data_IF_814124266196
#
_entry.id   IF_814124266196
#
_cell.length_a   1.000
_cell.length_b   1.000
_cell.length_c   1.000
_cell.angle_alpha   90.00
_cell.angle_beta   90.00
_cell.angle_gamma   90.00
#
_symmetry.space_group_name_H-M   'P 1'
#
loop_
_entity.id
_entity.type
_entity.pdbx_description
1 polymer ?
#
# COMPACT_ATOMS: atom_id res chain seq x y z
N UNK A 1 14.86 -72.91 -33.62
CA UNK A 1 14.22 -73.14 -32.83
C UNK A 1 13.63 -72.20 -31.94
N UNK A 2 12.24 -72.86 -31.48
CA UNK A 2 11.54 -72.00 -30.59
C UNK A 2 11.79 -70.50 -29.62
N UNK A 3 10.72 -69.89 -30.41
CA UNK A 3 9.39 -70.03 -29.16
C UNK A 3 9.44 -69.82 -27.78
N UNK A 4 9.83 -68.76 -27.05
CA UNK A 4 8.12 -68.39 -26.28
C UNK A 4 8.27 -66.88 -25.26
N UNK A 5 7.28 -66.05 -25.50
CA UNK A 5 7.37 -64.84 -24.31
C UNK A 5 7.14 -66.10 -22.98
N UNK A 6 7.06 -65.21 -21.74
CA UNK A 6 5.96 -64.90 -20.77
C UNK A 6 6.36 -63.84 -19.93
N UNK A 7 5.56 -62.70 -20.24
CA UNK A 7 5.10 -61.79 -18.88
C UNK A 7 5.58 -62.24 -17.09
N UNK A 8 6.04 -60.53 -16.91
CA UNK A 8 5.01 -59.93 -15.42
C UNK A 8 5.56 -58.81 -14.89
N UNK A 9 4.85 -58.19 -14.51
CA UNK A 9 4.65 -57.07 -13.79
C UNK A 9 5.56 -56.26 -13.01
N UNK A 10 4.77 -54.48 -12.58
CA UNK A 10 4.86 -53.98 -11.90
C UNK A 10 5.84 -52.81 -11.54
N UNK A 11 5.48 -51.73 -11.54
CA UNK A 11 5.38 -50.70 -10.83
C UNK A 11 6.60 -49.35 -10.97
N UNK A 12 5.78 -48.03 -10.85
CA UNK A 12 6.91 -47.53 -10.38
C UNK A 12 6.77 -46.03 -11.71
N UNK A 13 5.82 -44.94 -11.74
CA UNK A 13 5.92 -43.94 -12.63
C UNK A 13 5.93 -43.26 -11.94
N UNK A 14 7.36 -42.19 -11.40
CA UNK A 14 7.52 -41.56 -10.55
C UNK A 14 7.14 -39.95 -11.30
N UNK A 15 6.44 -39.86 -11.21
CA UNK A 15 6.28 -37.87 -11.98
C UNK A 15 7.48 -36.99 -11.24
N UNK A 16 8.02 -36.41 -12.36
CA UNK A 16 9.17 -35.29 -12.11
C UNK A 16 7.44 -34.13 -11.84
N UNK A 17 8.31 -33.51 -11.01
CA UNK A 17 7.34 -32.42 -11.25
C UNK A 17 8.68 -30.95 -11.76
N UNK A 18 7.70 -31.17 -13.19
CA UNK A 18 8.74 -29.69 -13.79
C UNK A 18 7.18 -28.14 -14.12
N UNK A 19 7.60 -27.35 -13.85
CA UNK A 19 6.51 -26.21 -13.87
C UNK A 19 6.09 -25.91 -12.51
N UNK A 20 6.37 -24.81 -11.18
CA UNK A 20 6.94 -23.37 -12.14
C UNK A 20 6.30 -22.82 -12.42
N UNK A 21 5.86 -21.81 -11.96
CA UNK A 21 5.31 -20.63 -12.53
C UNK A 21 3.54 -20.80 -11.94
N UNK A 22 2.82 -20.68 -10.80
CA UNK A 22 1.76 -18.95 -10.89
C UNK A 22 1.69 -19.08 -9.39
N UNK A 23 2.88 -18.01 -9.12
CA UNK A 23 2.22 -17.03 -7.69
C UNK A 23 2.34 -15.67 -8.12
N UNK A 24 1.48 -15.37 -8.68
CA UNK A 24 1.52 -14.20 -9.20
C UNK A 24 0.29 -13.57 -8.13
N UNK A 25 0.07 -14.17 -6.58
CA UNK A 25 -0.51 -13.60 -6.12
C UNK A 25 -0.97 -12.00 -6.63
N UNK A 26 -1.80 -10.96 -7.07
CA UNK A 26 -2.06 -9.53 -7.11
C UNK A 26 -2.08 -9.04 -5.81
N UNK A 27 -0.94 -8.43 -5.75
CA UNK A 27 -1.25 -7.62 -4.80
C UNK A 27 -1.28 -6.27 -4.75
N UNK A 28 -2.91 -6.27 -4.55
CA UNK A 28 -3.42 -5.05 -4.39
C UNK A 28 -4.15 -4.32 -3.38
N UNK A 29 -3.30 -4.98 -2.23
CA UNK A 29 -3.47 -3.74 -1.11
C UNK A 29 -2.27 -3.69 -0.20
N UNK A 30 -1.62 -2.68 -0.44
CA UNK A 30 -0.40 -1.91 -0.09
C UNK A 30 0.14 -2.43 2.20
N UNK A 31 -1.86 -2.58 2.18
CA UNK A 31 -1.75 -3.15 3.77
C UNK A 31 -1.16 -4.84 3.97
N UNK A 32 -1.15 -5.36 2.72
CA UNK A 32 -0.85 -6.77 2.88
C UNK A 32 0.71 -7.44 3.00
N UNK A 33 1.56 -6.16 2.23
CA UNK A 33 2.78 -6.43 2.39
C UNK A 33 3.86 -6.72 4.06
N UNK A 34 2.35 -6.16 4.69
CA UNK A 34 3.18 -6.16 6.38
C UNK A 34 2.85 -7.69 6.96
N UNK A 35 2.72 -8.93 5.88
CA UNK A 35 2.74 -10.16 5.85
C UNK A 35 4.01 -10.70 6.28
N UNK A 36 5.05 -10.29 5.92
CA UNK A 36 6.23 -10.97 5.84
C UNK A 36 6.90 -10.66 7.09
N UNK A 37 6.47 -11.97 7.38
CA UNK A 37 6.57 -12.47 9.05
C UNK A 37 8.10 -11.83 10.18
N UNK A 38 7.87 -10.51 10.24
CA UNK A 38 8.50 -9.83 11.39
C UNK A 38 7.68 -9.02 12.37
N UNK A 39 6.22 -9.64 12.58
CA UNK A 39 5.51 -9.32 13.84
C UNK A 39 5.83 -9.50 15.06
N UNK A 40 7.08 -8.75 15.61
CA UNK A 40 7.14 -8.56 17.31
C UNK A 40 6.65 -7.61 17.72
N UNK A 41 6.98 -7.74 19.38
CA UNK A 41 6.29 -6.66 20.20
C UNK A 41 6.71 -4.70 20.06
N UNK A 42 8.12 -5.03 19.38
CA UNK A 42 9.03 -3.71 19.36
C UNK A 42 8.26 -3.29 17.82
N UNK A 43 7.84 -4.22 17.29
CA UNK A 43 7.32 -3.36 15.47
C UNK A 43 6.37 -2.38 15.68
N UNK A 44 5.33 -3.30 16.69
CA UNK A 44 4.53 -2.79 17.41
C UNK A 44 4.25 -1.49 18.46
N UNK A 45 5.19 -1.40 18.91
CA UNK A 45 5.49 -0.31 19.66
C UNK A 45 6.32 0.73 18.90
N UNK A 46 7.43 0.16 17.79
CA UNK A 46 7.98 1.71 16.77
C UNK A 46 6.14 2.06 16.45
N UNK A 47 5.44 1.34 15.73
CA UNK A 47 4.19 1.68 15.05
C UNK A 47 3.37 2.95 15.99
N UNK A 48 2.92 2.21 17.29
CA UNK A 48 2.54 2.97 18.10
C UNK A 48 2.93 4.43 17.99
N UNK A 49 4.47 4.31 18.58
CA UNK A 49 4.75 5.63 18.61
C UNK A 49 4.99 6.89 17.51
N UNK A 50 5.19 6.10 16.32
CA UNK A 50 5.07 6.47 15.21
C UNK A 50 3.93 7.66 14.74
N UNK A 51 2.40 6.83 15.20
CA UNK A 51 1.13 6.89 14.76
C UNK A 51 0.86 7.87 16.19
N UNK A 52 1.57 8.20 17.33
CA UNK A 52 1.13 8.87 18.04
C UNK A 52 1.92 10.33 17.70
N UNK A 53 2.87 10.67 17.33
CA UNK A 53 3.85 11.47 16.69
C UNK A 53 2.56 12.30 15.34
N UNK A 54 2.59 11.28 14.49
CA UNK A 54 0.98 11.70 13.68
C UNK A 54 -0.53 12.73 14.17
N UNK A 55 -0.81 11.93 15.17
CA UNK A 55 -1.47 12.38 16.00
C UNK A 55 -1.75 13.72 16.52
N UNK A 56 -0.13 13.84 17.25
CA UNK A 56 0.38 15.65 17.78
C UNK A 56 -0.27 16.57 16.86
N UNK A 57 0.78 15.91 15.06
CA UNK A 57 1.36 16.92 14.26
C UNK A 57 -0.62 17.09 13.81
N UNK A 58 -1.61 16.34 14.02
CA UNK A 58 -2.92 16.82 13.75
C UNK A 58 -3.68 17.27 14.92
N UNK A 59 -3.37 17.00 15.94
CA UNK A 59 -3.63 18.83 16.93
C UNK A 59 -2.92 19.68 16.42
N UNK A 60 -1.93 20.10 16.32
CA UNK A 60 -1.67 21.23 16.19
C UNK A 60 -2.42 21.84 14.91
N UNK A 61 -2.56 21.40 13.65
CA UNK A 61 -3.68 21.78 12.92
C UNK A 61 -4.95 21.90 13.52
N UNK A 62 -5.45 21.04 14.56
CA UNK A 62 -6.58 20.88 14.93
C UNK A 62 -6.75 22.84 15.84
N UNK A 63 -5.70 23.06 16.47
CA UNK A 63 -5.69 24.06 17.80
C UNK A 63 -4.94 25.53 16.77
N UNK A 64 -5.06 25.10 15.08
CA UNK A 64 -3.98 26.97 14.63
C UNK A 64 -5.51 27.36 14.00
N UNK A 65 -5.51 28.68 14.48
CA UNK A 65 -6.60 29.90 13.93
C UNK A 65 -6.51 29.87 12.48
N UNK A 66 -6.07 29.17 11.25
CA UNK A 66 -6.12 28.97 10.02
C UNK A 66 -7.25 28.16 9.57
N UNK A 67 -6.85 26.73 10.17
CA UNK A 67 -7.83 25.64 9.50
C UNK A 67 -8.84 25.02 10.78
N UNK A 68 -8.90 25.92 11.98
CA UNK A 68 -10.16 25.72 13.21
C UNK A 68 -11.87 25.66 12.99
N UNK A 69 -11.74 26.47 11.44
CA UNK A 69 -13.32 27.03 10.84
C UNK A 69 -13.86 25.72 10.31
N UNK A 70 -12.92 24.96 9.74
CA UNK A 70 -12.96 24.07 8.91
C UNK A 70 -13.83 22.88 9.97
N UNK A 71 -14.80 22.57 9.99
CA UNK A 71 -16.32 21.83 11.06
C UNK A 71 -15.47 20.04 10.71
N UNK A 72 -14.88 19.48 9.34
CA UNK A 72 -14.50 18.67 8.93
C UNK A 72 -13.16 18.11 8.66
N UNK A 73 -12.55 19.59 9.22
CA UNK A 73 -11.14 18.90 9.48
C UNK A 73 -10.65 17.61 10.54
N UNK A 74 -11.05 17.66 11.56
CA UNK A 74 -10.79 16.21 12.37
C UNK A 74 -10.96 15.07 11.09
N UNK A 75 -11.82 14.95 10.45
CA UNK A 75 -12.25 13.82 9.78
C UNK A 75 -11.00 13.72 8.40
N UNK A 76 -10.70 14.95 7.90
CA UNK A 76 -9.68 14.92 6.81
C UNK A 76 -8.46 14.29 7.39
N UNK A 77 -8.39 14.87 8.45
CA UNK A 77 -6.52 14.77 9.39
C UNK A 77 -6.59 13.38 9.54
N UNK A 78 -7.87 12.28 9.97
CA UNK A 78 -7.70 11.05 9.92
C UNK A 78 -7.72 10.22 8.61
N UNK A 79 -8.31 10.78 7.23
CA UNK A 79 -7.70 10.70 6.29
C UNK A 79 -6.66 10.59 5.56
N UNK A 80 -6.23 11.76 5.81
CA UNK A 80 -4.63 12.29 5.49
C UNK A 80 -4.03 11.44 6.41
N UNK A 81 -3.75 10.99 7.58
CA UNK A 81 -3.13 10.23 8.63
C UNK A 81 -2.42 8.79 7.91
N UNK A 82 -3.53 8.52 7.50
CA UNK A 82 -4.30 7.14 6.97
C UNK A 82 -3.73 7.23 5.35
N UNK A 83 -3.86 7.93 4.61
CA UNK A 83 -2.80 8.10 3.19
C UNK A 83 -1.52 8.04 3.33
N UNK A 84 -0.87 9.01 4.36
CA UNK A 84 0.81 8.91 4.43
C UNK A 84 1.10 7.76 4.72
N UNK A 85 0.12 6.97 6.12
CA UNK A 85 1.24 5.65 6.08
C UNK A 85 0.93 4.69 4.81
N UNK A 86 -0.14 4.70 4.45
CA UNK A 86 -0.42 3.63 2.81
C UNK A 86 0.61 3.82 1.94
N UNK A 87 1.16 5.14 1.78
CA UNK A 87 2.11 5.74 0.79
C UNK A 87 3.76 5.26 1.15
N UNK A 88 4.23 5.50 2.60
CA UNK A 88 5.13 4.97 3.37
C UNK A 88 5.75 3.61 2.95
N UNK A 89 6.30 3.21 2.22
CA UNK A 89 7.08 2.23 2.22
C UNK A 89 7.97 0.88 3.16
N UNK A 90 9.17 2.39 3.37
CA UNK A 90 10.25 2.01 4.35
C UNK A 90 9.87 1.81 5.99
N UNK A 91 8.83 3.00 6.04
CA UNK A 91 8.72 3.46 7.27
C UNK A 91 9.64 4.29 7.72
N UNK A 92 10.10 5.25 7.17
CA UNK A 92 11.12 5.74 7.12
C UNK A 92 10.88 7.27 8.35
N UNK A 93 9.41 7.75 8.18
CA UNK A 93 8.33 8.58 8.18
C UNK A 93 8.44 9.93 7.31
N UNK A 94 8.65 9.66 6.64
CA UNK A 94 9.26 10.52 5.38
C UNK A 94 8.53 10.35 3.54
N UNK A 95 7.75 10.88 3.06
CA UNK A 95 7.69 10.45 1.67
C UNK A 95 8.60 10.60 0.77
N UNK A 96 10.39 10.06 0.72
CA UNK A 96 10.80 10.21 -0.41
C UNK A 96 10.39 10.26 -1.41
N UNK A 97 11.76 10.39 -2.83
CA UNK A 97 11.06 10.32 -4.25
C UNK A 97 10.72 8.65 -4.58
N UNK A 98 11.39 7.21 -4.05
CA UNK A 98 11.25 6.35 -3.92
C UNK A 98 9.48 6.21 -3.84
N UNK A 99 9.02 6.16 -2.60
CA UNK A 99 8.02 6.38 -2.30
C UNK A 99 6.40 6.99 -2.90
N UNK A 100 6.93 8.11 -3.32
CA UNK A 100 6.45 8.73 -4.32
C UNK A 100 6.09 7.99 -5.69
N UNK A 101 7.32 7.79 -6.44
CA UNK A 101 7.35 6.63 -7.50
C UNK A 101 6.26 6.08 -7.46
N UNK A 102 6.64 4.87 -6.52
CA UNK A 102 5.80 4.10 -6.09
C UNK A 102 4.45 3.87 -6.18
N UNK A 103 4.17 4.60 -5.50
CA UNK A 103 2.58 5.42 -5.41
C UNK A 103 1.60 5.74 -6.74
N UNK A 104 2.62 6.57 -7.43
CA UNK A 104 2.58 6.82 -8.90
C UNK A 104 2.45 5.95 -9.83
N UNK A 105 2.99 4.65 -10.13
CA UNK A 105 3.14 3.90 -10.92
C UNK A 105 2.08 2.74 -10.36
N UNK A 106 1.70 2.31 -9.22
CA UNK A 106 0.43 1.72 -8.32
C UNK A 106 -0.69 2.14 -8.96
N UNK A 107 -0.73 3.61 -9.44
CA UNK A 107 -2.02 4.36 -10.07
C UNK A 107 -1.73 4.82 -11.67
N UNK A 108 -0.94 4.20 -12.35
CA UNK A 108 -0.29 4.00 -13.48
C UNK A 108 -0.54 5.71 -13.96
N UNK A 109 0.04 6.33 -13.23
CA UNK A 109 0.12 7.69 -13.25
C UNK A 109 2.20 7.56 -13.40
N UNK A 110 2.65 6.95 -14.08
CA UNK A 110 4.19 6.65 -13.51
C UNK A 110 4.70 8.33 -14.56
N UNK A 111 5.62 9.01 -13.71
CA UNK A 111 6.72 9.93 -14.12
C UNK A 111 8.24 10.06 -13.95
N UNK A 112 8.46 10.69 -14.58
CA UNK A 112 10.10 10.96 -14.95
C UNK A 112 10.49 11.43 -13.61
N UNK A 113 11.78 11.13 -13.31
CA UNK A 113 12.48 11.05 -12.28
C UNK A 113 12.97 12.97 -11.96
N UNK A 114 12.55 13.83 -12.93
CA UNK A 114 12.79 15.11 -12.58
C UNK A 114 11.34 15.82 -12.45
N UNK A 115 10.24 15.09 -13.07
CA UNK A 115 8.81 15.37 -12.60
C UNK A 115 8.63 14.95 -11.10
N UNK A 116 9.18 13.88 -10.84
CA UNK A 116 9.05 13.45 -9.20
C UNK A 116 9.53 14.27 -8.63
N UNK A 117 10.96 14.93 -8.66
CA UNK A 117 11.70 15.73 -7.49
C UNK A 117 10.83 17.36 -8.20
N UNK A 118 10.78 17.70 -9.30
CA UNK A 118 9.56 18.48 -8.90
C UNK A 118 8.70 18.66 -8.21
N UNK A 119 7.42 17.87 -7.96
CA UNK A 119 6.26 17.79 -7.59
C UNK A 119 7.11 17.47 -5.80
N UNK A 120 7.48 16.74 -5.27
CA UNK A 120 8.51 16.95 -3.99
C UNK A 120 8.45 18.38 -3.29
N UNK A 121 9.26 19.29 -4.62
CA UNK A 121 10.02 19.93 -4.42
C UNK A 121 9.13 21.42 -3.95
N UNK A 122 7.84 21.45 -4.80
CA UNK A 122 6.77 21.92 -4.35
C UNK A 122 6.27 21.70 -3.02
N UNK A 123 6.39 20.47 -2.43
CA UNK A 123 5.53 20.66 -1.10
C UNK A 123 6.54 20.28 -0.05
N UNK A 124 7.62 19.94 -0.26
CA UNK A 124 8.93 20.00 0.71
C UNK A 124 8.98 21.67 1.21
N UNK A 125 8.78 21.94 2.31
CA UNK A 125 8.98 23.18 2.95
C UNK A 125 10.21 23.62 3.36
N UNK A 126 10.98 21.77 3.96
CA UNK A 126 12.43 21.95 5.27
C UNK A 126 13.10 21.76 4.14
N UNK A 127 13.18 21.58 2.88
CA UNK A 127 14.82 21.42 2.02
C UNK A 127 15.42 20.13 2.26
N UNK A 128 14.18 19.04 2.58
CA UNK A 128 14.67 17.73 2.97
C UNK A 128 15.56 16.60 1.59
N UNK A 129 14.37 16.99 0.48
CA UNK A 129 13.65 16.49 -1.00
C UNK A 129 12.76 15.42 -0.11
N UNK A 130 12.51 15.44 0.96
CA UNK A 130 11.18 14.08 1.16
C UNK A 130 10.33 14.97 1.79
N UNK A 131 8.71 14.56 1.82
CA UNK A 131 7.71 15.20 2.32
C UNK A 131 7.55 14.44 3.21
N UNK A 132 7.48 15.30 4.83
CA UNK A 132 7.03 15.07 5.85
C UNK A 132 5.76 15.18 5.98
N UNK A 133 4.98 14.84 7.16
CA UNK A 133 4.18 14.58 7.42
C UNK A 133 3.54 15.96 7.12
N UNK A 134 3.67 16.76 8.34
CA UNK A 134 3.28 18.56 8.02
C UNK A 134 3.54 19.44 6.64
N UNK A 135 4.11 18.89 5.80
CA UNK A 135 4.18 18.88 4.85
C UNK A 135 2.95 18.49 3.72
N UNK A 136 3.04 17.22 4.07
CA UNK A 136 2.10 16.59 3.31
C UNK A 136 0.24 17.21 3.41
N UNK A 137 -0.08 17.27 5.23
CA UNK A 137 -1.19 18.02 5.36
C UNK A 137 -1.37 19.28 5.03
N UNK A 138 -0.36 20.42 4.91
CA UNK A 138 -0.73 21.82 4.28
C UNK A 138 -0.83 21.83 2.77
N UNK A 139 0.01 20.06 2.24
CA UNK A 139 -0.57 20.53 0.49
C UNK A 139 -1.98 20.02 0.18
N UNK A 140 -2.50 18.83 0.98
CA UNK A 140 -4.12 18.55 0.93
C UNK A 140 -4.97 19.51 1.43
N UNK A 141 -4.65 20.45 2.63
CA UNK A 141 -5.08 21.46 3.38
C UNK A 141 -5.18 22.57 2.07
N UNK A 142 -4.34 23.44 1.93
CA UNK A 142 -3.84 24.28 1.07
C UNK A 142 -4.79 24.64 -0.32
N UNK A 143 -4.68 25.87 -0.58
CA UNK A 143 -5.72 26.56 -2.05
C UNK A 143 -4.70 26.13 -2.96
N UNK A 144 -3.36 26.02 -3.27
CA UNK A 144 -2.93 25.18 -4.27
C UNK A 144 -2.64 24.03 -4.62
N UNK A 145 -3.19 23.89 -5.88
CA UNK A 145 -3.97 22.54 -6.94
C UNK A 145 -2.23 21.79 -7.22
N UNK A 146 -1.66 21.37 -6.75
CA UNK A 146 -0.48 20.59 -7.03
C UNK A 146 -0.81 19.30 -7.76
N UNK A 147 -0.11 18.77 -8.46
CA UNK A 147 -0.47 17.41 -9.16
C UNK A 147 -0.24 16.41 -8.70
N UNK A 148 0.63 16.34 -7.40
CA UNK A 148 0.66 15.20 -6.36
C UNK A 148 -0.76 15.23 -5.68
N UNK A 149 -1.55 16.19 -5.20
CA UNK A 149 -2.49 16.57 -4.52
C UNK A 149 -3.55 16.29 -5.50
N UNK A 150 -3.73 16.87 -6.73
CA UNK A 150 -4.61 16.20 -7.89
C UNK A 150 -5.14 14.68 -7.49
N UNK A 151 -3.85 13.77 -7.92
CA UNK A 151 -3.81 12.62 -7.96
C UNK A 151 -4.05 11.84 -6.80
N UNK A 152 -3.70 12.30 -5.50
CA UNK A 152 -3.75 11.60 -4.17
C UNK A 152 -5.79 12.09 -3.37
N UNK A 153 -6.09 13.27 -4.41
CA UNK A 153 -7.58 13.31 -4.21
C UNK A 153 -8.37 13.03 -4.57
N UNK A 154 -8.12 12.16 -6.48
CA UNK A 154 -8.97 11.26 -7.41
C UNK A 154 -8.98 10.05 -6.56
N UNK A 155 -8.13 9.11 -6.19
CA UNK A 155 -7.92 8.29 -5.22
C UNK A 155 -8.76 7.84 -4.35
N UNK A 156 -9.01 9.58 -3.59
CA UNK A 156 -10.17 9.24 -2.20
C UNK A 156 -11.75 8.92 -3.16
N UNK A 157 -11.86 9.58 -3.91
CA UNK A 157 -13.43 9.19 -4.50
C UNK A 157 -13.37 8.16 -5.71
N UNK A 158 -12.24 7.32 -5.68
CA UNK A 158 -12.40 6.23 -6.89
C UNK A 158 -13.00 4.87 -6.21
N UNK A 159 -13.52 4.81 -4.78
CA UNK A 159 -13.46 3.68 -4.22
C UNK A 159 -14.62 2.89 -4.97
N UNK A 160 -14.74 1.78 -5.34
CA UNK A 160 -15.75 0.75 -5.87
C UNK A 160 -16.36 0.58 -4.40
N UNK A 161 -17.46 -0.21 -4.37
CA UNK A 161 -17.88 -0.87 -2.96
C UNK A 161 -16.83 -2.32 -2.61
N UNK A 162 -16.74 -1.80 -1.34
CA UNK A 162 -16.28 -3.52 -0.74
C UNK A 162 -16.94 -4.43 -1.27
N UNK A 163 -16.14 -5.89 -2.03
CA UNK A 163 -16.55 -6.69 -1.82
C UNK A 163 -16.54 -7.61 -0.59
N UNK A 164 -17.64 -8.35 -0.25
CA UNK A 164 -17.94 -8.86 1.04
C UNK A 164 -16.35 -9.83 1.42
N UNK A 165 -15.72 -9.36 2.67
CA UNK A 165 -14.72 -10.17 3.30
C UNK A 165 -15.54 -11.44 3.80
N UNK A 166 -15.80 -12.11 3.29
CA UNK A 166 -16.17 -14.14 4.19
C UNK A 166 -14.60 -14.77 3.29
N UNK A 167 -14.79 -15.82 4.49
CA UNK A 167 -14.02 -17.05 3.32
C UNK A 167 -14.28 -17.34 2.21
N UNK A 168 -13.50 -17.72 1.60
CA UNK A 168 -14.34 -18.60 0.64
C UNK A 168 -15.40 -19.55 0.67
N UNK A 169 -16.62 -19.82 0.05
CA UNK A 169 -17.71 -21.10 0.29
C UNK A 169 -16.37 -22.40 -0.03
N UNK A 170 -16.74 -22.84 1.11
CA UNK A 170 -16.29 -24.43 0.63
C UNK A 170 -16.67 -25.00 -0.41
N UNK A 171 -15.74 -25.29 -1.43
CA UNK A 171 -16.69 -26.31 -2.71
C UNK A 171 -16.54 -27.57 -1.71
N UNK A 172 -17.93 -28.23 -1.22
CA UNK A 172 -18.12 -29.61 -0.79
C UNK A 172 -17.94 -30.43 -2.30
N UNK A 173 -17.36 -31.46 -2.57
CA UNK A 173 -17.06 -32.74 -3.79
C UNK A 173 -18.53 -32.89 -4.32
N UNK A 174 -19.86 -32.80 -3.17
CA UNK A 174 -21.05 -33.27 -3.97
C UNK A 174 -21.59 -32.37 -4.46
N UNK A 175 -21.20 -31.45 -5.32
CA UNK A 175 -21.84 -29.70 -6.38
C UNK A 175 -20.75 -29.85 -7.58
N UNK A 176 -20.17 -31.21 -7.92
CA UNK A 176 -19.66 -31.64 -9.22
C UNK A 176 -21.06 -32.78 -10.20
N UNK A 177 -21.11 -32.12 -11.09
CA UNK A 177 -22.07 -32.64 -11.87
C UNK A 177 -21.54 -34.08 -12.38
#
# INVERSE_FOLDING_TARGET
MKLQSPSTRNGGKTSAPSHFLDRTRHITDCHDIVAVGVGGKAFGEYMAKWESSLDEINKEFLENEQYNSDEELPQKLGEYKKKFIECDQDLSGDLNIMDVKYMLEKLGQAKTHLELKKMIKEVDTTNTEAINYRDFVRMMLGPQSGVLKMILMFEAFGKTPDKPKGPPPKRDLSSLP
#
